data_IF_982381820533
#
_entry.id   IF_982381820533
#
_cell.length_a   1.000
_cell.length_b   1.000
_cell.length_c   1.000
_cell.angle_alpha   90.00
_cell.angle_beta   90.00
_cell.angle_gamma   90.00
#
_symmetry.space_group_name_H-M   'P 1'
#
loop_
_entity.id
_entity.type
_entity.pdbx_description
1 polymer ?
#
# COMPACT_ATOMS: atom_id res chain seq x y z
N UNK A 1 3.62 41.05 11.83
CA UNK A 1 2.07 41.27 11.95
C UNK A 1 1.50 40.07 13.00
N UNK A 2 0.09 40.36 14.07
CA UNK A 2 0.18 39.51 14.64
C UNK A 2 -0.21 38.01 13.86
N UNK A 3 -0.31 37.31 14.12
CA UNK A 3 -1.36 35.71 13.48
C UNK A 3 -2.65 35.81 13.30
N UNK A 4 -3.09 35.47 12.12
CA UNK A 4 -4.57 35.54 12.09
C UNK A 4 -4.71 33.96 11.83
N UNK A 5 -6.22 33.59 13.24
CA UNK A 5 -6.76 32.73 12.77
C UNK A 5 -7.86 32.63 12.17
N UNK A 6 -8.38 31.89 11.37
CA UNK A 6 -9.50 32.02 10.38
C UNK A 6 -10.39 30.51 10.50
N UNK A 7 -11.43 30.73 11.20
CA UNK A 7 -12.31 29.12 11.26
C UNK A 7 -12.60 29.08 10.16
N UNK A 8 -12.44 27.48 9.44
CA UNK A 8 -12.77 26.97 8.46
C UNK A 8 -14.58 26.48 8.47
N UNK A 9 -15.49 26.89 7.90
CA UNK A 9 -17.51 26.59 8.67
C UNK A 9 -16.99 25.51 7.22
N UNK A 10 -17.75 24.30 8.01
CA UNK A 10 -18.44 23.56 7.44
C UNK A 10 -19.26 23.49 6.22
N UNK A 11 -19.68 24.61 6.09
CA UNK A 11 -21.43 24.98 5.46
C UNK A 11 -21.01 25.93 4.09
N UNK A 12 -20.03 26.95 3.73
CA UNK A 12 -19.81 27.75 3.09
C UNK A 12 -18.75 27.07 2.23
N UNK A 13 -18.76 27.90 0.98
CA UNK A 13 -17.82 27.85 -0.30
C UNK A 13 -16.48 28.65 0.31
N UNK A 14 -15.26 27.88 0.58
CA UNK A 14 -14.22 28.76 1.00
C UNK A 14 -13.61 29.29 0.25
N UNK A 15 -14.06 29.97 -0.71
CA UNK A 15 -13.35 30.21 -2.11
C UNK A 15 -12.26 31.35 -1.55
N UNK A 16 -12.62 32.54 -1.17
CA UNK A 16 -11.95 33.76 -0.87
C UNK A 16 -10.82 33.33 0.38
N UNK A 17 -11.32 32.30 1.22
CA UNK A 17 -9.82 32.00 2.36
C UNK A 17 -8.70 31.10 1.33
N UNK A 18 -9.40 30.71 0.12
CA UNK A 18 -8.32 30.28 -0.80
C UNK A 18 -8.20 30.59 -1.49
N UNK A 19 -7.99 32.03 -1.78
CA UNK A 19 -7.62 33.06 -2.61
C UNK A 19 -6.51 33.81 -1.40
N UNK A 20 -6.89 33.98 -0.08
CA UNK A 20 -6.47 34.75 0.98
C UNK A 20 -5.05 33.84 1.11
N UNK A 21 -5.07 32.68 1.00
CA UNK A 21 -3.59 31.46 1.66
C UNK A 21 -3.14 31.54 0.05
N UNK A 22 -3.45 31.77 -1.13
CA UNK A 22 -2.85 31.20 -1.89
C UNK A 22 -2.06 32.84 -2.06
N UNK A 23 -2.54 34.16 -2.18
CA UNK A 23 -1.90 34.93 -2.12
C UNK A 23 -0.77 35.41 -0.73
N UNK A 24 -0.58 34.98 0.44
CA UNK A 24 -0.51 34.60 1.51
C UNK A 24 1.16 33.70 0.98
N UNK A 25 0.89 32.79 0.37
CA UNK A 25 1.91 31.71 0.10
C UNK A 25 2.78 32.49 -1.14
N UNK A 26 2.31 32.85 -2.12
CA UNK A 26 3.05 33.59 -3.21
C UNK A 26 3.65 35.04 -2.56
N UNK A 27 3.28 35.43 -1.41
CA UNK A 27 4.22 36.34 -0.94
C UNK A 27 5.07 36.04 0.17
N UNK A 28 5.34 34.74 0.41
CA UNK A 28 6.69 33.99 1.16
C UNK A 28 5.82 33.86 2.32
N UNK A 29 4.64 34.16 2.65
CA UNK A 29 4.49 34.04 4.08
C UNK A 29 4.47 32.85 4.56
N UNK A 30 4.44 32.13 5.88
CA UNK A 30 4.21 30.93 6.68
C UNK A 30 2.96 31.15 7.30
N UNK A 31 2.16 29.95 6.62
CA UNK A 31 0.83 29.40 6.69
C UNK A 31 0.86 28.31 7.65
N UNK A 32 -0.35 27.83 8.35
CA UNK A 32 -0.65 26.54 9.33
C UNK A 32 -1.69 26.08 8.53
N UNK A 33 -1.84 25.61 7.73
CA UNK A 33 -2.77 24.74 6.99
C UNK A 33 -3.31 23.25 7.70
N UNK A 34 -4.26 22.51 7.74
CA UNK A 34 -5.48 21.67 8.29
C UNK A 34 -4.73 20.34 7.24
N UNK A 35 -4.54 19.35 7.80
CA UNK A 35 -5.00 17.82 7.23
C UNK A 35 -5.70 16.90 7.75
N UNK A 36 -6.02 15.61 7.36
CA UNK A 36 -6.58 14.33 7.77
C UNK A 36 -5.71 13.87 8.89
N UNK A 37 -4.59 14.38 9.04
CA UNK A 37 -3.09 13.73 10.04
C UNK A 37 -3.09 14.59 10.92
N UNK A 38 -2.28 15.80 10.73
CA UNK A 38 -1.93 16.49 11.53
C UNK A 38 -2.14 18.24 10.85
N UNK A 39 -2.14 18.93 11.43
CA UNK A 39 -1.71 20.61 10.72
C UNK A 39 -0.45 20.45 10.59
N UNK A 40 0.06 21.37 9.89
CA UNK A 40 1.62 21.90 9.24
C UNK A 40 1.73 22.92 8.88
N UNK A 41 3.08 23.57 8.95
CA UNK A 41 3.62 24.95 8.11
C UNK A 41 3.63 24.45 6.38
N UNK A 42 2.65 25.80 6.06
CA UNK A 42 2.63 25.54 4.69
C UNK A 42 2.87 26.59 4.06
N UNK A 43 4.41 26.08 3.27
CA UNK A 43 5.22 27.05 2.45
C UNK A 43 4.89 26.74 1.22
N UNK A 44 5.24 27.97 0.21
CA UNK A 44 5.50 28.04 -1.00
C UNK A 44 7.41 27.59 -1.88
N UNK A 45 7.16 26.36 -2.22
CA UNK A 45 8.74 25.83 -2.50
C UNK A 45 9.51 26.76 -3.48
N UNK A 46 8.95 27.34 -4.13
CA UNK A 46 9.71 28.11 -4.91
C UNK A 46 10.40 29.83 -4.28
N UNK A 47 10.05 29.71 -2.82
CA UNK A 47 10.51 30.59 -1.60
C UNK A 47 11.48 30.10 -0.54
N UNK A 48 12.57 30.19 -1.36
CA UNK A 48 13.95 29.41 -0.64
C UNK A 48 13.52 30.09 1.37
N UNK A 49 13.37 31.16 1.20
CA UNK A 49 13.57 31.96 2.61
C UNK A 49 12.31 31.22 3.32
N UNK A 50 11.24 31.25 3.09
CA UNK A 50 10.11 30.67 3.82
C UNK A 50 10.57 29.63 3.51
N UNK A 51 10.95 28.41 3.10
CA UNK A 51 11.32 27.14 2.90
C UNK A 51 12.64 27.15 4.56
N UNK A 52 13.15 27.79 4.21
CA UNK A 52 14.21 27.63 5.33
C UNK A 52 14.04 27.98 7.10
N UNK A 53 12.94 28.62 6.43
CA UNK A 53 12.30 29.54 8.00
C UNK A 53 11.53 28.40 8.31
N UNK A 54 10.71 27.24 7.75
CA UNK A 54 9.98 26.43 8.50
C UNK A 54 10.76 25.14 8.70
N UNK A 55 12.03 25.36 8.31
CA UNK A 55 13.59 24.30 8.98
C UNK A 55 13.81 24.74 10.00
N UNK A 56 14.04 25.80 10.09
CA UNK A 56 14.36 26.32 11.58
C UNK A 56 13.70 25.71 12.72
N UNK A 57 11.90 26.38 12.06
CA UNK A 57 10.95 26.77 13.59
C UNK A 57 10.64 24.45 13.48
N UNK A 58 11.15 23.89 12.65
CA UNK A 58 10.50 22.63 12.69
C UNK A 58 11.74 21.51 13.42
N UNK A 59 13.18 22.79 13.84
CA UNK A 59 14.44 21.64 13.67
C UNK A 59 15.38 20.90 12.82
N UNK A 60 14.93 20.98 11.77
CA UNK A 60 15.44 20.37 10.49
C UNK A 60 16.57 21.03 10.49
N UNK A 61 17.53 20.32 9.90
CA UNK A 61 18.60 20.59 9.11
C UNK A 61 18.55 20.95 7.70
N UNK A 62 19.44 22.09 7.40
CA UNK A 62 19.77 22.76 6.18
C UNK A 62 19.76 21.53 4.90
N UNK A 63 19.22 21.55 3.78
CA UNK A 63 18.90 21.32 2.78
C UNK A 63 17.89 19.76 3.26
N UNK A 64 17.61 19.62 4.00
CA UNK A 64 16.40 18.31 4.74
C UNK A 64 15.12 18.31 3.84
N UNK A 65 15.04 17.21 2.79
CA UNK A 65 13.99 17.29 1.78
C UNK A 65 12.81 17.35 2.69
N UNK A 66 11.57 18.26 2.35
CA UNK A 66 10.30 18.26 2.64
C UNK A 66 9.77 17.69 1.97
N UNK A 67 8.42 17.26 2.18
CA UNK A 67 7.72 16.30 2.09
C UNK A 67 6.74 17.99 1.08
N UNK A 68 6.31 17.48 -0.48
CA UNK A 68 5.52 18.11 -1.30
C UNK A 68 4.21 17.30 -1.09
N UNK A 69 3.01 18.48 -1.37
CA UNK A 69 2.14 17.98 -1.19
C UNK A 69 1.64 18.69 -2.60
N UNK A 70 0.75 17.14 -3.05
CA UNK A 70 0.01 17.57 -4.01
C UNK A 70 -1.71 17.20 -4.24
N UNK A 71 -1.89 18.63 -5.04
CA UNK A 71 -3.75 18.69 -5.50
C UNK A 71 -4.11 17.50 -5.57
N UNK A 72 -3.30 16.37 -6.87
CA UNK A 72 -3.94 15.48 -6.93
C UNK A 72 -3.09 14.44 -7.76
N UNK A 73 -3.47 13.03 -7.58
CA UNK A 73 -2.27 12.41 -8.24
C UNK A 73 -1.67 12.30 -9.68
N UNK A 74 -2.35 13.01 -10.39
CA UNK A 74 -1.79 13.58 -12.23
C UNK A 74 -0.87 14.46 -11.94
N UNK A 75 -0.71 15.27 -11.34
CA UNK A 75 0.89 15.98 -10.81
C UNK A 75 1.78 15.23 -10.91
N UNK A 76 1.68 13.79 -10.51
CA UNK A 76 2.38 13.00 -10.21
C UNK A 76 3.58 13.10 -11.36
N UNK A 77 3.60 12.72 -12.50
CA UNK A 77 3.67 11.98 -13.47
C UNK A 77 4.71 13.52 -14.40
N UNK A 78 4.50 14.70 -14.19
CA UNK A 78 5.55 15.80 -14.22
C UNK A 78 6.32 16.38 -12.97
N UNK A 79 6.49 15.17 -12.03
CA UNK A 79 7.35 15.20 -10.96
C UNK A 79 8.46 14.04 -10.78
N UNK A 80 7.76 12.77 -11.22
CA UNK A 80 9.00 11.72 -11.13
C UNK A 80 8.69 10.58 -12.09
N UNK A 81 9.64 9.99 -12.55
CA UNK A 81 9.31 8.88 -13.61
C UNK A 81 8.16 7.78 -13.25
N UNK A 82 7.63 7.61 -14.36
CA UNK A 82 6.39 6.58 -13.77
C UNK A 82 6.61 5.47 -12.72
N UNK A 83 6.20 5.33 -11.74
CA UNK A 83 6.79 4.39 -10.90
C UNK A 83 6.08 2.97 -11.01
N UNK A 84 6.72 1.72 -10.70
CA UNK A 84 6.25 0.53 -10.59
C UNK A 84 4.74 -0.11 -10.37
N UNK A 85 4.13 -0.57 -11.24
CA UNK A 85 2.77 -0.83 -10.79
C UNK A 85 2.22 -1.09 -9.40
N UNK A 86 3.11 -2.02 -8.85
CA UNK A 86 2.54 -1.91 -7.46
C UNK A 86 2.71 -0.93 -6.31
N UNK A 87 3.92 0.38 -7.06
CA UNK A 87 3.30 1.32 -6.55
C UNK A 87 2.23 2.10 -6.78
N UNK A 88 2.05 2.43 -8.10
CA UNK A 88 0.57 2.64 -8.61
C UNK A 88 -0.06 2.40 -7.63
N UNK A 89 -0.57 1.25 -7.41
CA UNK A 89 -1.53 0.18 -6.90
C UNK A 89 -1.53 0.97 -5.67
N UNK A 90 -0.72 1.11 -4.75
CA UNK A 90 -0.44 1.83 -3.62
C UNK A 90 -1.03 2.89 -3.42
N UNK A 91 -0.28 3.69 -4.08
CA UNK A 91 -0.91 5.64 -4.63
C UNK A 91 -2.32 5.93 -4.36
N UNK A 92 -2.83 4.63 -5.86
CA UNK A 92 -4.25 4.51 -6.17
C UNK A 92 -4.90 4.50 -4.76
N UNK A 93 -4.59 3.05 -3.68
CA UNK A 93 -5.30 2.98 -2.68
C UNK A 93 -5.40 4.24 -1.58
N UNK A 94 -3.95 4.74 -1.44
CA UNK A 94 -4.17 5.68 -0.21
C UNK A 94 -4.24 7.35 -0.44
N UNK A 95 -4.24 7.38 -1.65
CA UNK A 95 -4.19 8.88 -2.54
C UNK A 95 -5.50 9.11 -3.20
N UNK A 96 -6.02 10.33 -2.52
CA UNK A 96 -5.70 11.23 -1.08
C UNK A 96 -5.48 10.41 -0.12
N UNK A 97 -4.71 10.84 1.09
CA UNK A 97 -4.94 10.51 2.05
C UNK A 97 -3.87 10.46 3.05
N UNK A 98 -3.26 9.47 4.09
CA UNK A 98 -2.38 9.48 5.05
C UNK A 98 -1.13 8.67 4.43
N UNK A 99 -0.86 8.58 3.49
CA UNK A 99 0.61 8.16 3.04
C UNK A 99 1.63 8.93 2.29
N UNK A 100 2.51 9.08 2.60
CA UNK A 100 3.71 9.56 2.14
C UNK A 100 4.91 8.70 0.83
N UNK A 101 4.99 8.92 0.04
CA UNK A 101 5.99 7.85 -0.87
C UNK A 101 7.24 8.76 -0.92
N UNK A 102 8.59 8.36 -0.94
CA UNK A 102 9.23 8.74 -1.17
C UNK A 102 9.85 8.46 -2.78
N UNK A 103 9.99 8.85 -3.96
CA UNK A 103 10.16 7.98 -5.42
C UNK A 103 11.06 8.61 -5.68
N UNK A 104 12.29 8.09 -6.71
CA UNK A 104 13.52 8.69 -7.22
C UNK A 104 12.81 9.62 -8.47
N UNK A 105 13.47 10.87 -8.42
CA UNK A 105 13.37 12.05 -8.97
C UNK A 105 13.85 11.47 -10.18
N UNK A 106 14.09 12.89 -10.69
CA UNK A 106 14.53 12.96 -12.23
C UNK A 106 16.47 12.53 -12.27
N UNK A 107 16.68 13.52 -10.88
CA UNK A 107 17.72 13.89 -10.82
C UNK A 107 18.22 12.97 -10.18
N UNK A 108 17.85 11.54 -9.77
CA UNK A 108 18.45 10.25 -8.63
C UNK A 108 17.90 10.80 -7.36
N UNK A 109 17.83 11.44 -7.23
CA UNK A 109 17.05 11.79 -5.40
C UNK A 109 16.04 11.59 -5.44
N UNK A 110 15.63 11.12 -3.96
CA UNK A 110 14.55 11.00 -3.60
C UNK A 110 13.34 12.25 -3.30
N UNK A 111 12.47 12.07 -4.25
CA UNK A 111 11.18 13.39 -3.73
C UNK A 111 10.14 12.23 -2.82
N UNK A 112 10.14 13.54 -2.24
CA UNK A 112 9.01 13.00 -0.83
C UNK A 112 7.43 13.51 -1.06
N UNK A 113 6.57 13.12 -1.74
CA UNK A 113 5.37 13.45 -2.13
C UNK A 113 4.11 12.80 -1.35
N UNK A 114 2.86 13.52 -1.57
CA UNK A 114 1.87 13.24 -0.57
C UNK A 114 0.87 14.03 -1.28
N UNK A 115 -0.52 13.58 -1.74
CA UNK A 115 -1.94 13.75 -1.77
C UNK A 115 -2.72 13.85 -0.56
N UNK A 116 -2.64 15.16 0.21
CA UNK A 116 -3.72 15.08 1.42
C UNK A 116 -5.09 14.63 1.19
N UNK A 117 -5.98 13.65 2.18
CA UNK A 117 -7.17 13.88 1.56
C UNK A 117 -8.31 15.14 2.41
N UNK A 118 -7.54 16.16 2.95
CA UNK A 118 -8.25 17.68 2.95
C UNK A 118 -8.37 18.30 1.94
N UNK A 119 -9.58 18.57 1.83
CA UNK A 119 -10.38 19.32 0.86
C UNK A 119 -9.84 20.61 0.58
N UNK A 120 -10.46 21.51 2.03
CA UNK A 120 -9.74 22.72 1.66
C UNK A 120 -8.15 23.04 0.83
N UNK A 121 -7.27 22.16 1.83
CA UNK A 121 -5.63 22.17 1.23
C UNK A 121 -5.28 21.79 0.11
N UNK A 122 -6.08 20.97 -0.67
CA UNK A 122 -6.26 20.56 -1.79
C UNK A 122 -6.11 21.73 -2.71
N UNK A 123 -7.74 22.11 -2.48
CA UNK A 123 -7.80 23.68 -2.94
C UNK A 123 -6.80 24.50 -3.09
N UNK A 124 -6.25 24.68 -1.88
CA UNK A 124 -5.10 25.96 -1.90
C UNK A 124 -3.95 25.11 -3.09
N UNK A 125 -3.52 24.14 -3.00
CA UNK A 125 -2.65 23.30 -3.88
C UNK A 125 -3.04 23.85 -5.12
N UNK A 126 -4.23 23.33 -5.31
CA UNK A 126 -4.58 23.57 -6.65
C UNK A 126 -4.51 25.12 -7.41
N UNK A 127 -4.98 25.78 -6.29
CA UNK A 127 -4.93 27.27 -6.72
C UNK A 127 -3.87 27.91 -7.23
N UNK A 128 -2.81 27.59 -5.71
CA UNK A 128 -1.32 28.27 -6.03
C UNK A 128 -0.66 28.07 -7.48
N UNK A 129 -1.11 26.48 -8.40
CA UNK A 129 -0.45 25.99 -9.61
C UNK A 129 0.74 25.30 -9.03
N UNK A 130 1.24 24.78 -7.88
CA UNK A 130 2.08 24.26 -7.88
C UNK A 130 1.78 23.48 -6.75
N UNK A 131 2.31 22.46 -6.22
CA UNK A 131 2.80 21.85 -5.20
C UNK A 131 3.59 22.73 -3.71
N UNK A 132 3.04 22.42 -2.43
CA UNK A 132 3.29 23.00 -1.41
C UNK A 132 3.99 22.01 -0.54
N UNK A 133 4.88 22.53 0.31
CA UNK A 133 5.27 22.38 1.27
C UNK A 133 4.25 22.16 2.60
N UNK A 134 4.29 20.91 2.90
CA UNK A 134 3.39 20.84 4.64
C UNK A 134 4.15 20.11 5.38
N UNK A 135 4.50 20.98 6.52
CA UNK A 135 5.76 20.11 7.43
C UNK A 135 4.43 20.51 8.82
N UNK A 136 5.00 18.72 9.38
CA UNK A 136 4.53 18.98 10.75
C UNK A 136 5.72 19.56 11.72
N UNK A 137 4.82 19.89 13.27
CA UNK A 137 5.99 20.17 14.17
C UNK A 137 6.12 18.85 15.08
N UNK A 138 7.25 18.89 16.22
CA UNK A 138 7.12 18.22 17.41
C UNK A 138 7.95 18.61 18.06
N UNK A 139 8.46 20.14 18.84
CA UNK A 139 8.94 20.59 19.22
C UNK A 139 9.19 19.46 20.60
N UNK A 140 10.69 19.51 20.88
CA UNK A 140 11.08 18.39 22.40
C UNK A 140 10.62 18.58 23.42
N UNK A 141 10.30 19.54 23.84
CA UNK A 141 8.86 19.75 25.22
C UNK A 141 7.57 19.70 25.02
N UNK A 142 7.14 19.36 23.96
CA UNK A 142 5.49 19.16 24.00
C UNK A 142 5.35 18.22 22.73
N UNK A 143 6.31 17.62 22.08
CA UNK A 143 5.68 16.31 21.45
C UNK A 143 5.23 17.05 20.11
N UNK A 144 4.55 16.15 19.22
CA UNK A 144 3.71 16.13 17.90
C UNK A 144 2.55 17.21 17.91
N UNK A 145 2.27 18.47 17.42
CA UNK A 145 1.12 19.39 17.27
C UNK A 145 0.38 19.25 16.25
N UNK A 146 -0.66 18.39 16.59
CA UNK A 146 -1.71 17.91 16.15
C UNK A 146 -2.93 18.96 15.34
N UNK A 147 -3.25 19.81 15.75
CA UNK A 147 -4.15 20.99 15.68
C UNK A 147 -3.91 22.10 15.65
N UNK A 148 -5.27 22.95 15.42
CA UNK A 148 -4.89 24.62 15.68
C UNK A 148 -4.63 25.24 16.49
N UNK A 149 -4.73 24.63 17.74
CA UNK A 149 -4.31 25.31 19.31
C UNK A 149 -3.13 24.87 19.51
N UNK A 150 -2.67 23.74 19.13
CA UNK A 150 -1.33 23.86 19.54
C UNK A 150 -0.35 24.61 18.51
N UNK A 151 -0.55 24.72 17.42
CA UNK A 151 0.16 25.38 16.31
C UNK A 151 0.34 27.24 16.87
N UNK A 152 -1.41 27.42 17.37
CA UNK A 152 -1.05 28.57 17.97
C UNK A 152 -0.72 29.31 19.14
N UNK A 153 -0.89 28.29 20.21
CA UNK A 153 0.17 28.38 21.35
C UNK A 153 1.41 28.32 21.43
N UNK A 154 2.32 27.99 20.35
CA UNK A 154 3.46 27.70 20.33
C UNK A 154 4.29 28.96 19.35
N UNK A 155 3.82 29.07 18.18
CA UNK A 155 4.22 29.77 17.10
C UNK A 155 3.53 31.16 16.56
N UNK A 156 2.76 31.81 17.67
CA UNK A 156 1.43 32.66 16.99
C UNK A 156 2.86 33.88 16.65
N UNK A 157 3.63 33.91 16.95
CA UNK A 157 4.59 35.38 16.58
C UNK A 157 5.32 34.72 14.74
N UNK A 158 5.35 33.69 15.12
CA UNK A 158 6.22 33.05 13.19
C UNK A 158 5.43 32.69 12.44
N UNK A 159 4.03 32.64 12.33
CA UNK A 159 2.78 32.19 11.56
C UNK A 159 1.92 33.61 11.17
N UNK A 160 1.17 33.68 10.07
CA UNK A 160 0.99 34.96 8.74
C UNK A 160 -0.57 34.71 9.09
N UNK A 161 -0.94 33.30 8.82
CA UNK A 161 -2.54 32.62 8.81
C UNK A 161 -2.75 31.35 8.75
N UNK A 162 -3.09 31.10 10.11
CA UNK A 162 -3.77 29.83 10.94
C UNK A 162 -5.51 29.55 10.39
N UNK A 163 -5.49 28.71 9.61
CA UNK A 163 -6.84 28.08 9.01
C UNK A 163 -7.07 26.78 10.29
N UNK A 164 -8.09 27.41 10.66
CA UNK A 164 -8.61 26.27 11.87
C UNK A 164 -9.88 24.97 10.95
N UNK A 165 -9.70 24.40 11.43
CA UNK A 165 -10.48 23.44 10.20
C UNK A 165 -11.34 22.40 12.07
N UNK A 166 -10.46 22.53 13.04
CA UNK A 166 -11.26 21.59 13.87
C UNK A 166 -10.29 20.62 14.02
N UNK A 167 -10.58 19.68 15.29
CA UNK A 167 -9.35 18.50 15.11
C UNK A 167 -8.79 17.51 14.24
N UNK A 168 -8.09 17.63 13.74
CA UNK A 168 -7.57 16.58 12.72
C UNK A 168 -8.53 15.08 12.92
N UNK A 169 -9.06 14.29 11.98
CA UNK A 169 -9.64 13.15 11.90
C UNK A 169 -8.33 11.94 12.35
N UNK A 170 -7.31 11.41 12.72
CA UNK A 170 -6.89 10.97 12.72
C UNK A 170 -5.53 11.56 13.58
N UNK A 171 -5.50 12.43 14.04
CA UNK A 171 -4.18 12.69 14.90
C UNK A 171 -3.02 12.00 14.98
N UNK A 172 -2.51 11.65 14.03
CA UNK A 172 -1.16 10.89 13.89
C UNK A 172 -0.34 11.30 12.56
N UNK A 173 0.35 11.14 12.44
CA UNK A 173 1.63 11.06 11.24
C UNK A 173 0.95 10.13 9.98
N UNK A 174 1.62 10.28 8.64
CA UNK A 174 1.17 9.46 7.65
C UNK A 174 2.36 8.72 7.71
N UNK A 175 1.88 7.49 7.04
CA UNK A 175 2.93 6.29 7.21
C UNK A 175 4.03 6.75 5.77
N UNK A 176 5.01 6.26 5.69
CA UNK A 176 6.12 6.49 4.75
C UNK A 176 7.19 5.70 4.22
N UNK A 177 6.69 5.75 2.81
CA UNK A 177 7.43 4.36 1.69
C UNK A 177 8.47 5.25 1.32
N UNK A 178 9.19 3.87 0.77
CA UNK A 178 10.32 4.73 0.03
C UNK A 178 10.59 3.69 -0.67
N UNK A 179 10.46 3.75 -2.53
CA UNK A 179 10.85 3.18 -3.28
C UNK A 179 12.44 3.35 -3.64
N UNK A 180 12.79 1.92 -3.52
CA UNK A 180 14.35 1.56 -3.54
C UNK A 180 14.65 1.38 -5.20
N UNK A 181 15.14 1.87 -6.24
CA UNK A 181 15.41 1.95 -7.27
C UNK A 181 15.82 0.23 -7.71
N UNK A 182 15.44 -0.47 -8.36
CA UNK A 182 16.31 -1.61 -8.85
C UNK A 182 17.60 -1.48 -9.22
N UNK A 183 18.31 -2.24 -8.83
CA UNK A 183 20.03 -2.31 -8.73
C UNK A 183 20.42 -2.65 -10.27
N UNK A 184 21.30 -2.73 -10.81
CA UNK A 184 21.85 -3.58 -12.40
C UNK A 184 21.51 -4.73 -11.92
N UNK A 185 20.76 -5.59 -12.85
CA UNK A 185 20.25 -6.92 -12.83
C UNK A 185 22.18 -7.55 -13.14
N UNK A 186 22.25 -8.19 -12.58
CA UNK A 186 23.74 -9.70 -13.04
C UNK A 186 23.35 -10.57 -13.30
N UNK A 187 23.50 -10.62 -14.88
CA UNK A 187 22.39 -11.71 -15.41
C UNK A 187 23.38 -13.15 -14.83
N UNK A 188 22.33 -13.85 -14.15
CA UNK A 188 22.81 -15.41 -13.15
C UNK A 188 22.20 -16.32 -13.71
N UNK A 189 22.13 -18.10 -13.91
CA UNK A 189 21.58 -18.88 -14.17
C UNK A 189 20.43 -18.83 -13.02
N UNK A 190 18.93 -18.87 -13.59
CA UNK A 190 17.51 -19.14 -13.49
C UNK A 190 17.35 -18.69 -11.71
N UNK A 191 17.85 -17.87 -11.21
CA UNK A 191 17.91 -17.84 -9.79
C UNK A 191 16.16 -16.44 -9.70
N UNK A 192 15.33 -17.15 -8.81
CA UNK A 192 14.05 -16.37 -8.28
C UNK A 192 14.23 -14.87 -8.86
N UNK A 193 13.30 -14.23 -9.37
CA UNK A 193 13.32 -12.58 -9.26
C UNK A 193 13.76 -12.04 -8.37
N UNK A 194 14.76 -11.43 -8.06
CA UNK A 194 15.48 -10.45 -6.89
C UNK A 194 14.79 -9.64 -6.75
N UNK A 195 14.36 -8.59 -5.65
CA UNK A 195 14.04 -7.28 -5.18
C UNK A 195 14.65 -6.45 -5.99
N UNK A 196 15.61 -6.81 -7.00
CA UNK A 196 16.32 -5.72 -7.21
C UNK A 196 15.54 -5.58 -8.95
N UNK A 197 14.62 -6.80 -9.20
CA UNK A 197 14.35 -6.25 -10.74
C UNK A 197 13.24 -5.89 -10.57
N UNK A 198 12.49 -5.20 -8.90
CA UNK A 198 11.19 -4.81 -9.05
C UNK A 198 11.01 -3.20 -8.25
N UNK A 199 12.29 -3.15 -7.79
CA UNK A 199 12.45 -2.16 -6.76
C UNK A 199 11.95 -2.70 -5.38
N UNK A 200 12.46 -2.15 -4.31
CA UNK A 200 12.37 -2.67 -2.94
C UNK A 200 11.31 -1.33 -2.30
N UNK A 201 10.25 -1.87 -1.88
CA UNK A 201 9.37 -1.02 -1.09
C UNK A 201 10.01 -0.90 0.53
N UNK A 202 10.77 0.63 0.34
CA UNK A 202 10.99 0.18 1.97
C UNK A 202 9.77 0.99 3.13
N UNK A 203 10.02 0.93 4.31
CA UNK A 203 8.89 1.39 5.41
C UNK A 203 10.19 1.93 5.89
N UNK A 204 9.76 3.80 5.96
CA UNK A 204 10.36 4.42 6.48
C UNK A 204 10.11 4.96 8.35
N UNK A 205 8.62 5.02 8.09
CA UNK A 205 7.83 5.23 9.14
C UNK A 205 6.43 4.71 8.97
N UNK A 206 6.47 4.16 10.11
CA UNK A 206 4.54 3.48 10.74
C UNK A 206 4.12 4.80 11.32
N UNK A 207 2.82 4.76 10.04
CA UNK A 207 1.64 6.04 10.66
C UNK A 207 0.61 5.86 10.82
N UNK A 208 -0.67 6.15 10.39
CA UNK A 208 -1.69 6.08 10.19
C UNK A 208 -2.10 4.55 9.70
N UNK A 209 -1.31 4.14 8.62
CA UNK A 209 -1.49 2.68 8.06
C UNK A 209 -0.21 1.66 8.64
N UNK A 210 -0.60 0.85 8.72
CA UNK A 210 0.26 -0.43 9.37
C UNK A 210 1.08 -1.06 8.29
N UNK A 211 2.24 -1.53 8.24
CA UNK A 211 2.94 -2.12 7.41
C UNK A 211 2.20 -3.21 6.87
N UNK A 212 1.21 -3.74 7.56
CA UNK A 212 0.68 -5.02 6.75
C UNK A 212 -0.28 -4.36 5.88
N UNK A 213 -1.09 -3.45 6.06
CA UNK A 213 -1.98 -2.18 5.06
C UNK A 213 -1.42 -2.11 3.99
N UNK A 214 0.37 -1.53 4.38
CA UNK A 214 1.01 -0.87 3.08
C UNK A 214 1.41 -1.95 2.00
N UNK A 215 1.85 -3.34 2.75
CA UNK A 215 2.40 -4.28 1.95
C UNK A 215 1.15 -5.02 1.25
N UNK A 216 0.02 -5.53 1.64
CA UNK A 216 -0.95 -5.97 1.08
C UNK A 216 -1.82 -4.93 0.07
N UNK A 217 -1.90 -3.39 0.09
CA UNK A 217 -2.40 -2.67 -1.44
C UNK A 217 -1.36 -2.86 -1.95
N UNK A 218 -0.13 -3.18 -1.99
CA UNK A 218 1.11 -3.22 -2.71
C UNK A 218 1.31 -4.35 -3.34
N UNK A 219 0.51 -5.62 -2.94
CA UNK A 219 1.07 -6.61 -3.12
C UNK A 219 0.18 -7.37 -4.60
N UNK A 220 0.65 -8.11 -5.41
CA UNK A 220 0.29 -8.88 -6.62
C UNK A 220 -0.40 -10.12 -5.61
N UNK A 221 -1.91 -9.96 -5.94
CA UNK A 221 -2.43 -11.22 -5.29
C UNK A 221 -2.13 -12.38 -6.08
N UNK A 222 -2.02 -13.58 -5.58
CA UNK A 222 -2.61 -15.09 -6.39
C UNK A 222 -3.61 -15.78 -5.58
N UNK A 223 -4.64 -16.84 -6.28
CA UNK A 223 -5.82 -16.84 -5.76
C UNK A 223 -6.09 -18.09 -5.83
N UNK A 224 -6.20 -18.56 -5.00
CA UNK A 224 -6.65 -20.36 -5.14
C UNK A 224 -7.96 -20.85 -4.74
N UNK A 225 -8.52 -21.22 -5.49
CA UNK A 225 -9.64 -21.75 -5.67
C UNK A 225 -10.68 -23.18 -5.48
N UNK A 226 -11.16 -23.59 -4.51
CA UNK A 226 -11.53 -24.79 -4.32
C UNK A 226 -13.35 -25.17 -3.85
N UNK A 227 -13.92 -25.76 -3.55
CA UNK A 227 -15.19 -25.81 -2.91
C UNK A 227 -15.28 -24.84 -1.77
N UNK A 228 -14.68 -26.16 -0.92
CA UNK A 228 -15.45 -25.26 0.26
C UNK A 228 -14.02 -24.11 1.36
N UNK A 229 -13.19 -23.56 0.49
CA UNK A 229 -12.22 -23.56 0.91
C UNK A 229 -11.57 -24.02 2.37
N UNK A 230 -11.65 -24.83 3.13
CA UNK A 230 -10.95 -25.59 3.96
C UNK A 230 -9.89 -26.80 3.78
N UNK A 231 -9.76 -27.57 2.93
CA UNK A 231 -8.95 -28.07 2.43
C UNK A 231 -7.69 -27.55 1.42
N UNK A 232 -8.24 -27.66 0.00
CA UNK A 232 -7.40 -28.06 -0.83
C UNK A 232 -6.61 -26.89 -1.35
N UNK A 233 -7.78 -25.53 -1.16
CA UNK A 233 -6.95 -24.14 -1.53
C UNK A 233 -6.29 -22.96 -0.34
N UNK A 234 -6.42 -23.66 0.69
CA UNK A 234 -5.92 -22.88 2.15
C UNK A 234 -4.25 -23.35 1.94
N UNK A 235 -4.33 -24.66 1.89
CA UNK A 235 -3.22 -25.68 1.99
C UNK A 235 -2.51 -24.91 0.38
N UNK A 236 -2.91 -25.13 -0.62
CA UNK A 236 -2.39 -24.33 -1.77
C UNK A 236 -1.52 -22.67 -1.33
N UNK A 237 -2.42 -22.28 -1.07
CA UNK A 237 -1.96 -20.67 -0.75
C UNK A 237 -0.81 -20.45 0.36
N UNK A 238 -1.15 -21.57 1.07
CA UNK A 238 0.52 -21.73 2.22
C UNK A 238 1.68 -22.51 1.45
N UNK A 239 1.64 -23.20 0.90
CA UNK A 239 2.85 -23.95 0.19
C UNK A 239 2.88 -23.45 -0.48
N UNK A 240 2.16 -22.30 -1.64
CA UNK A 240 2.98 -21.62 -2.72
C UNK A 240 3.58 -20.82 -2.23
N UNK A 241 3.59 -19.51 -0.76
CA UNK A 241 3.64 -18.72 0.16
C UNK A 241 5.17 -19.36 0.74
N UNK A 242 5.41 -20.26 0.99
CA UNK A 242 6.48 -21.54 1.27
C UNK A 242 7.72 -21.77 0.46
N UNK A 243 7.32 -22.01 -0.68
CA UNK A 243 8.08 -22.08 -1.90
C UNK A 243 8.80 -20.73 -2.14
N UNK A 244 7.46 -19.74 -2.35
CA UNK A 244 8.22 -18.56 -2.74
C UNK A 244 9.20 -17.73 -2.01
N UNK A 245 9.09 -17.99 -0.39
CA UNK A 245 9.58 -17.64 0.72
C UNK A 245 11.05 -18.55 0.37
N UNK A 246 11.43 -19.51 0.48
CA UNK A 246 12.50 -20.40 -0.08
C UNK A 246 13.51 -20.00 -1.02
N UNK A 247 12.47 -19.66 -1.96
CA UNK A 247 13.60 -19.05 -2.99
C UNK A 247 14.01 -17.38 -3.62
N UNK A 248 13.23 -17.13 -2.39
CA UNK A 248 13.31 -15.30 -2.00
C UNK A 248 14.52 -15.42 -1.23
N UNK A 249 14.92 -16.59 -0.25
CA UNK A 249 15.39 -16.51 0.75
C UNK A 249 14.93 -15.89 2.05
N UNK A 250 13.77 -15.98 2.36
CA UNK A 250 13.21 -15.29 2.70
C UNK A 250 12.02 -15.91 4.02
N UNK A 251 11.70 -15.26 4.85
CA UNK A 251 10.48 -16.18 6.05
C UNK A 251 9.16 -15.61 4.87
N UNK A 252 8.50 -17.27 5.52
CA UNK A 252 6.92 -16.95 5.31
C UNK A 252 5.78 -15.68 5.18
N UNK A 253 6.67 -14.77 6.14
CA UNK A 253 5.87 -13.61 6.78
C UNK A 253 6.37 -12.25 6.14
N UNK A 254 7.35 -12.54 5.66
CA UNK A 254 8.06 -11.46 4.94
C UNK A 254 7.92 -11.87 2.94
N UNK A 255 7.41 -12.69 2.59
CA UNK A 255 6.41 -12.92 1.18
C UNK A 255 5.80 -11.55 0.87
N UNK A 256 4.85 -11.66 1.56
CA UNK A 256 4.10 -9.98 1.60
C UNK A 256 4.80 -8.78 1.06
N UNK A 257 6.32 -8.33 1.97
CA UNK A 257 6.75 -7.12 1.65
C UNK A 257 7.75 -7.36 0.75
N UNK A 258 7.95 -8.45 0.16
CA UNK A 258 8.29 -8.68 -1.24
C UNK A 258 7.43 -8.17 -2.64
N UNK A 259 6.34 -8.17 -1.98
CA UNK A 259 5.11 -8.11 -3.35
C UNK A 259 4.01 -8.66 -3.32
N UNK A 260 4.14 -10.09 -3.26
CA UNK A 260 3.18 -11.30 -3.72
C UNK A 260 2.42 -11.51 -2.08
N UNK A 261 1.12 -11.87 -2.25
CA UNK A 261 -0.08 -12.15 -1.15
C UNK A 261 -0.55 -13.39 -2.36
N UNK A 262 -0.30 -14.35 -1.06
CA UNK A 262 -1.24 -15.89 -1.59
C UNK A 262 -2.68 -15.77 -0.84
N UNK A 263 -3.80 -15.85 -1.18
CA UNK A 263 -5.07 -15.59 -1.13
C UNK A 263 -6.03 -17.03 -1.48
N UNK A 264 -7.09 -17.42 -0.97
CA UNK A 264 -7.38 -18.65 -0.92
C UNK A 264 -8.96 -18.63 -0.99
N UNK A 265 -10.10 -19.01 -2.05
CA UNK A 265 -11.34 -18.81 -1.45
C UNK A 265 -11.93 -20.31 -2.14
N UNK A 266 -13.63 -20.38 -1.83
CA UNK A 266 -14.03 -20.85 -2.13
C UNK A 266 -15.71 -20.90 -2.90
N UNK A 267 -15.78 -21.70 -3.95
CA UNK A 267 -17.00 -21.38 -4.84
C UNK A 267 -18.61 -22.03 -4.54
N UNK A 268 -18.42 -22.68 -2.77
CA UNK A 268 -19.37 -22.69 -1.93
C UNK A 268 -19.03 -23.08 -0.37
N UNK A 269 -17.95 -21.86 -0.26
CA UNK A 269 -17.51 -21.87 1.11
C UNK A 269 -18.77 -21.00 2.09
N UNK A 270 -18.54 -21.64 3.34
CA UNK A 270 -19.45 -20.63 4.05
C UNK A 270 -18.63 -20.06 4.93
N UNK A 271 -18.01 -18.99 5.26
CA UNK A 271 -17.27 -17.68 5.01
C UNK A 271 -17.19 -17.76 6.83
N UNK A 272 -15.81 -18.10 7.26
CA UNK A 272 -15.30 -18.00 8.64
C UNK A 272 -14.78 -19.42 9.73
N UNK A 273 -15.16 -20.25 8.88
CA UNK A 273 -14.96 -22.00 8.94
C UNK A 273 -13.72 -22.19 9.23
N UNK A 274 -12.46 -22.85 9.87
CA UNK A 274 -11.09 -23.01 10.09
C UNK A 274 -10.83 -23.99 8.85
N UNK A 275 -9.80 -24.38 8.72
CA UNK A 275 -9.06 -25.17 7.75
C UNK A 275 -9.03 -26.87 8.41
N UNK A 276 -9.88 -27.38 7.62
CA UNK A 276 -10.04 -29.21 8.31
C UNK A 276 -8.78 -29.57 8.83
N UNK A 277 -9.74 -30.31 9.71
CA UNK A 277 -8.23 -31.35 10.86
C UNK A 277 -7.35 -31.94 9.87
N UNK A 278 -7.55 -32.41 9.00
CA UNK A 278 -6.92 -33.41 8.00
C UNK A 278 -5.66 -32.52 7.21
N UNK A 279 -6.27 -31.34 7.06
CA UNK A 279 -6.08 -29.81 6.01
C UNK A 279 -4.35 -29.43 7.34
N UNK A 280 -4.40 -28.94 8.47
CA UNK A 280 -4.00 -28.66 9.81
C UNK A 280 -3.11 -29.61 9.86
N UNK A 281 -2.91 -30.70 10.05
CA UNK A 281 -2.29 -32.08 10.16
C UNK A 281 -0.99 -32.11 9.03
N UNK A 282 -1.45 -32.34 7.62
CA UNK A 282 -0.59 -32.39 6.72
C UNK A 282 0.18 -30.91 6.36
N UNK A 283 -0.89 -30.22 6.97
CA UNK A 283 0.08 -28.82 7.16
C UNK A 283 1.73 -28.97 7.64
N UNK A 284 1.02 -28.96 8.63
CA UNK A 284 2.19 -28.95 10.52
C UNK A 284 2.96 -30.29 10.20
N UNK A 285 3.26 -31.36 9.37
CA UNK A 285 4.12 -32.01 8.81
C UNK A 285 5.27 -31.31 8.07
N UNK A 286 4.74 -30.32 7.59
CA UNK A 286 5.60 -29.57 7.06
C UNK A 286 6.04 -28.39 7.33
N UNK A 287 5.77 -27.98 8.74
CA UNK A 287 6.02 -27.16 9.61
C UNK A 287 5.07 -25.48 9.11
N UNK A 288 4.51 -25.71 8.82
CA UNK A 288 3.46 -24.56 8.01
C UNK A 288 1.91 -24.64 9.06
N UNK A 289 2.07 -23.46 9.54
CA UNK A 289 0.53 -23.24 10.21
C UNK A 289 -1.10 -22.85 9.57
N UNK A 290 -1.84 -23.56 10.00
CA UNK A 290 -3.35 -22.78 9.22
C UNK A 290 -4.06 -22.86 10.39
N UNK A 291 -3.95 -22.15 11.47
CA UNK A 291 -4.61 -22.15 12.57
C UNK A 291 -5.69 -20.85 12.28
N UNK A 292 -4.87 -19.83 11.33
CA UNK A 292 -5.50 -18.89 11.54
C UNK A 292 -6.53 -18.32 10.45
N UNK A 293 -6.72 -19.47 9.56
CA UNK A 293 -7.12 -19.88 7.91
C UNK A 293 -8.76 -19.62 8.35
N UNK A 294 -9.69 -18.59 7.64
CA UNK A 294 -11.07 -18.83 8.21
C UNK A 294 -11.18 -18.63 6.54
N UNK A 295 -12.34 -19.36 6.08
CA UNK A 295 -13.14 -19.51 4.91
C UNK A 295 -13.87 -18.27 4.72
N UNK A 296 -13.82 -18.55 3.22
CA UNK A 296 -13.99 -16.98 2.22
C UNK A 296 -15.08 -17.67 1.04
N UNK A 297 -15.80 -17.01 0.89
CA UNK A 297 -16.75 -17.03 -0.38
C UNK A 297 -15.98 -16.35 -1.65
N UNK A 298 -15.83 -17.14 -2.81
CA UNK A 298 -15.62 -16.54 -3.90
C UNK A 298 -16.28 -15.74 -4.65
N UNK A 299 -16.04 -14.24 -4.72
CA UNK A 299 -16.56 -13.56 -5.21
C UNK A 299 -16.01 -13.00 -6.80
N UNK A 300 -16.56 -11.67 -7.22
CA UNK A 300 -15.96 -11.20 -8.55
C UNK A 300 -14.88 -10.50 -8.15
N UNK A 301 -15.16 -9.56 -7.12
CA UNK A 301 -13.52 -8.93 -6.88
C UNK A 301 -12.90 -9.22 -6.71
N UNK A 302 -12.60 -10.81 -5.82
CA UNK A 302 -11.14 -11.30 -4.84
C UNK A 302 -10.87 -12.04 -6.97
N UNK A 303 -11.28 -12.14 -7.93
CA UNK A 303 -11.17 -12.40 -8.98
C UNK A 303 -10.20 -11.09 -9.97
N UNK A 304 -11.26 -10.25 -10.18
CA UNK A 304 -10.85 -8.86 -10.38
C UNK A 304 -9.74 -8.78 -10.46
N UNK A 305 -9.38 -8.56 -8.92
CA UNK A 305 -7.86 -7.66 -7.80
C UNK A 305 -6.92 -9.20 -8.23
N UNK A 306 -7.15 -10.33 -8.23
CA UNK A 306 -6.08 -10.97 -8.05
C UNK A 306 -5.38 -11.15 -9.81
N UNK A 307 -3.83 -11.04 -9.50
CA UNK A 307 -2.65 -10.87 -10.56
C UNK A 307 -3.58 -12.76 -11.44
N UNK A 308 -3.10 -14.01 -10.94
CA UNK A 308 -3.60 -15.22 -11.48
C UNK A 308 -4.52 -15.78 -10.41
N UNK A 309 -5.47 -16.68 -11.13
CA UNK A 309 -6.32 -17.16 -9.92
C UNK A 309 -6.19 -18.82 -10.57
N UNK A 310 -5.82 -19.92 -8.89
CA UNK A 310 -5.48 -20.95 -9.70
C UNK A 310 -6.48 -22.12 -9.02
N UNK A 311 -7.55 -22.72 -10.27
CA UNK A 311 -8.05 -23.39 -9.66
C UNK A 311 -8.05 -24.79 -9.36
N UNK A 312 -8.33 -25.97 -8.10
CA UNK A 312 -7.97 -27.07 -7.65
C UNK A 312 -8.48 -27.96 -8.32
N UNK A 313 -9.19 -27.59 -9.06
CA UNK A 313 -10.36 -28.76 -10.15
C UNK A 313 -11.48 -27.76 -11.19
N UNK A 314 -11.61 -28.84 -12.38
CA UNK A 314 -12.27 -28.53 -13.68
C UNK A 314 -13.35 -27.38 -13.13
N UNK A 315 -14.30 -27.75 -11.82
CA UNK A 315 -15.53 -27.72 -11.52
C UNK A 315 -15.52 -26.01 -11.10
N UNK A 316 -14.44 -25.94 -10.43
CA UNK A 316 -14.10 -24.69 -9.69
C UNK A 316 -13.55 -23.69 -10.43
N UNK A 317 -12.82 -24.25 -12.06
CA UNK A 317 -12.05 -23.07 -13.31
C UNK A 317 -14.15 -22.81 -13.64
N UNK A 318 -14.66 -23.55 -13.96
CA UNK A 318 -15.77 -23.17 -14.73
C UNK A 318 -16.41 -21.79 -13.75
N UNK A 319 -16.49 -22.12 -12.91
CA UNK A 319 -17.82 -21.74 -11.49
C UNK A 319 -16.68 -20.52 -11.48
N UNK A 320 -16.23 -20.23 -11.40
CA UNK A 320 -14.83 -18.47 -11.36
C UNK A 320 -14.78 -18.04 -12.78
N UNK A 321 -14.34 -18.77 -13.90
CA UNK A 321 -14.93 -18.46 -15.21
C UNK A 321 -16.07 -17.40 -15.06
N UNK A 322 -17.39 -18.81 -14.60
CA UNK A 322 -18.56 -17.85 -14.43
C UNK A 322 -19.07 -16.17 -14.38
N UNK A 323 -18.21 -16.64 -13.13
CA UNK A 323 -18.56 -15.11 -12.09
C UNK A 323 -17.18 -14.06 -12.67
N UNK A 324 -16.71 -14.38 -13.12
CA UNK A 324 -15.46 -13.19 -14.05
C UNK A 324 -15.09 -13.45 -15.57
N UNK A 325 -16.15 -13.54 -16.53
CA UNK A 325 -15.77 -13.96 -18.16
C UNK A 325 -14.86 -13.43 -19.04
N UNK A 326 -14.59 -11.99 -18.30
CA UNK A 326 -13.84 -10.65 -19.12
C UNK A 326 -12.12 -11.33 -18.13
N UNK A 327 -11.66 -11.92 -17.41
CA UNK A 327 -10.64 -12.56 -16.60
C UNK A 327 -10.46 -14.01 -16.97
N UNK A 328 -10.74 -14.84 -17.72
CA UNK A 328 -11.44 -16.13 -18.10
C UNK A 328 -9.51 -16.35 -18.41
N UNK A 329 -8.57 -15.49 -19.32
CA UNK A 329 -7.34 -15.83 -19.60
C UNK A 329 -6.63 -16.08 -18.43
N UNK A 330 -6.63 -15.13 -17.40
CA UNK A 330 -5.85 -15.37 -15.84
C UNK A 330 -6.36 -16.37 -15.01
N UNK A 331 -7.47 -17.21 -15.68
CA UNK A 331 -8.12 -18.39 -14.72
C UNK A 331 -7.78 -19.49 -14.85
N UNK A 332 -7.12 -20.32 -14.65
CA UNK A 332 -6.38 -21.65 -14.76
C UNK A 332 -6.37 -22.42 -13.64
N UNK A 333 -6.19 -24.14 -14.17
CA UNK A 333 -6.19 -25.24 -13.13
C UNK A 333 -4.54 -25.02 -12.56
N UNK A 334 -4.35 -25.49 -11.31
CA UNK A 334 -3.45 -25.15 -11.31
C UNK A 334 -2.40 -26.52 -11.02
N UNK A 335 -3.08 -27.60 -11.76
CA UNK A 335 -2.38 -28.65 -11.80
C UNK A 335 -2.48 -28.77 -13.61
N UNK A 336 -1.20 -27.88 -14.76
CA UNK A 336 -1.39 -28.36 -15.59
C UNK A 336 -1.49 -29.02 -17.00
N UNK A 337 -1.68 -30.19 -16.38
CA UNK A 337 -1.87 -31.52 -16.70
C UNK A 337 -3.05 -31.56 -16.79
N UNK A 338 -4.08 -30.98 -16.26
CA UNK A 338 -6.16 -30.67 -16.54
C UNK A 338 -6.88 -31.48 -15.58
N UNK A 339 -5.98 -32.54 -15.13
CA UNK A 339 -6.95 -33.81 -13.92
C UNK A 339 -7.33 -33.26 -12.54
N UNK A 340 -6.68 -31.94 -12.54
CA UNK A 340 -6.98 -31.16 -11.41
C UNK A 340 -6.37 -31.65 -9.61
N UNK A 341 -6.33 -31.12 -8.89
CA UNK A 341 -5.82 -31.66 -7.38
C UNK A 341 -7.03 -32.79 -6.68
N UNK A 342 -6.26 -34.28 -6.19
CA UNK A 342 -7.46 -34.95 -5.61
C UNK A 342 -8.30 -33.71 -4.38
N UNK A 343 -9.73 -34.37 -4.17
CA UNK A 343 -10.02 -34.02 -3.02
C UNK A 343 -9.53 -34.70 -1.81
N UNK A 344 -9.38 -34.29 -0.41
CA UNK A 344 -9.45 -35.22 0.50
C UNK A 344 -10.64 -35.26 1.71
N UNK A 345 -11.62 -34.28 1.33
CA UNK A 345 -13.13 -33.93 2.29
C UNK A 345 -13.43 -35.76 2.57
N UNK A 346 -13.36 -35.32 3.63
CA UNK A 346 -13.52 -36.92 4.26
C UNK A 346 -12.89 -38.18 4.52
N UNK A 347 -12.01 -37.69 4.02
CA UNK A 347 -10.92 -38.92 3.89
C UNK A 347 -10.39 -39.10 5.26
N UNK A 348 -8.98 -39.85 5.41
CA UNK A 348 -8.32 -39.97 6.45
C UNK A 348 -6.56 -39.15 5.75
N UNK A 349 -5.95 -39.07 7.17
CA UNK A 349 -4.54 -38.18 6.91
C UNK A 349 -3.75 -38.33 5.91
N UNK A 350 -3.46 -39.63 4.98
CA UNK A 350 -3.00 -40.26 3.80
C UNK A 350 -3.99 -39.27 2.89
N UNK A 351 -4.88 -39.57 2.91
CA UNK A 351 -5.16 -38.34 1.86
C UNK A 351 -5.05 -37.16 1.94
N UNK A 352 -4.88 -36.46 2.47
CA UNK A 352 -4.15 -35.25 2.92
C UNK A 352 -3.12 -34.74 2.74
N UNK A 353 -2.45 -35.91 2.87
CA UNK A 353 -0.33 -36.18 2.39
C UNK A 353 -0.75 -36.20 1.31
N UNK A 354 -1.63 -37.21 0.16
CA UNK A 354 -1.51 -37.47 -1.21
C UNK A 354 -1.78 -35.75 -1.83
N UNK A 355 -2.87 -34.77 -1.16
CA UNK A 355 -3.25 -33.74 -1.67
C UNK A 355 -2.12 -32.91 -1.55
N UNK A 356 -1.37 -33.05 -0.42
CA UNK A 356 -0.05 -31.79 0.00
C UNK A 356 0.65 -31.97 -1.04
N UNK A 357 1.28 -33.08 -1.84
CA UNK A 357 2.43 -33.68 -2.41
C UNK A 357 1.63 -33.37 -3.85
N UNK A 358 0.02 -33.98 -4.15
CA UNK A 358 0.11 -33.18 -5.43
C UNK A 358 -0.05 -31.55 -5.74
N UNK A 359 -0.83 -30.86 -4.84
CA UNK A 359 -0.60 -29.32 -4.25
C UNK A 359 1.20 -29.02 -5.34
N UNK A 360 2.06 -29.50 -4.24
CA UNK A 360 3.70 -28.89 -4.51
C UNK A 360 3.97 -28.97 -5.73
N UNK A 361 3.75 -30.89 -6.07
CA UNK A 361 4.27 -30.81 -7.62
C UNK A 361 3.47 -30.07 -8.98
N UNK A 362 2.47 -29.67 -8.54
CA UNK A 362 1.93 -28.58 -9.44
C UNK A 362 2.03 -27.03 -8.80
N UNK A 363 2.47 -26.59 -8.00
CA UNK A 363 3.43 -25.84 -7.95
C UNK A 363 4.62 -25.33 -8.28
N UNK A 364 5.66 -26.58 -8.14
CA UNK A 364 6.71 -26.60 -8.74
C UNK A 364 7.05 -26.25 -10.33
N UNK A 365 5.67 -26.67 -11.37
CA UNK A 365 5.57 -26.41 -12.62
C UNK A 365 4.69 -25.19 -12.23
N UNK A 366 4.07 -24.46 -11.97
CA UNK A 366 3.79 -22.72 -12.25
C UNK A 366 4.52 -21.85 -11.30
N UNK A 367 5.60 -22.44 -10.62
CA UNK A 367 6.32 -20.77 -9.78
C UNK A 367 6.94 -20.05 -10.80
N UNK A 368 7.18 -20.65 -12.00
CA UNK A 368 7.74 -19.71 -13.06
C UNK A 368 6.69 -18.57 -13.45
N UNK A 369 5.83 -19.19 -13.57
CA UNK A 369 4.60 -18.40 -14.10
C UNK A 369 3.75 -17.23 -13.26
N UNK A 370 3.87 -17.85 -11.89
CA UNK A 370 3.92 -17.08 -10.60
C UNK A 370 4.69 -15.98 -10.41
N UNK A 371 6.07 -15.70 -10.60
CA UNK A 371 7.29 -14.90 -10.84
C UNK A 371 7.11 -14.17 -12.41
N UNK A 372 6.87 -14.85 -13.76
CA UNK A 372 6.93 -14.03 -14.27
C UNK A 372 5.38 -12.86 -14.44
N UNK A 373 4.43 -12.90 -13.52
CA UNK A 373 3.42 -12.48 -13.31
C UNK A 373 4.02 -10.93 -12.18
N UNK A 374 5.48 -11.44 -11.10
CA UNK A 374 5.89 -10.20 -10.54
C UNK A 374 6.61 -9.12 -11.35
N UNK A 375 7.31 -9.88 -12.00
CA UNK A 375 7.42 -9.12 -13.28
C UNK A 375 7.05 -8.24 -14.56
N UNK A 376 5.93 -8.54 -15.05
CA UNK A 376 5.08 -7.93 -15.70
C UNK A 376 4.28 -6.82 -15.48
N UNK A 377 4.77 -6.62 -13.80
CA UNK A 377 3.90 -5.60 -13.17
C UNK A 377 4.28 -4.30 -12.26
#
# INVERSE_FOLDING_TARGET
>A
MPMRRVPLPPDRDPGDLVDEAVAALRAGRVLVLPSETVYGFAVDPRNPAAVEQVRRMTGRAPGTALTLHLADRDALDAMVPPPPRRVRRLLERYWPGPLTAVLPGADGGGVRLRVPAHDFTRAVIRAAGTGIHLVHAAPADRGLLCGAEDFAAVFADAIDLLVDAGPPPLAQLSTVVRLVPAGPTVPGPRTAPTSAEFGELELLRVGTLSAQDVWAAAARRILFVCTGNTCRSPLAAALARRATARLLGTSDERVLAHGLSFESAGVAAFPGEPASRGSLAAAAEVGIALDEHRSAALDREQIEGAARVFCLGPSHLAAARALAPQRAADIELLDPGGAGIPDPFGGALDDYRRTRAAIERALDRRLDEIFAAIAAG
#
